data_IF_687324660131
#
_entry.id   IF_687324660131
#
_cell.length_a   1.000
_cell.length_b   1.000
_cell.length_c   1.000
_cell.angle_alpha   90.00
_cell.angle_beta   90.00
_cell.angle_gamma   90.00
#
_symmetry.space_group_name_H-M   'P 1'
#
loop_
_entity.id
_entity.type
_entity.pdbx_description
1 polymer ?
#
# COMPACT_ATOMS: atom_id res chain seq x y z
N UNK A 1 -55.16 15.06 -38.91
CA UNK A 1 -55.02 15.01 -40.06
C UNK A 1 -54.16 15.21 -40.50
N UNK A 2 -53.66 15.27 -40.71
CA UNK A 2 -51.65 16.03 -41.50
C UNK A 2 -50.68 15.74 -40.22
N UNK A 3 -49.78 14.89 -40.23
CA UNK A 3 -48.34 15.10 -39.84
C UNK A 3 -47.66 15.58 -41.54
N UNK A 4 -46.81 16.90 -40.53
CA UNK A 4 -45.71 17.48 -41.18
C UNK A 4 -44.47 17.20 -41.05
N UNK A 5 -43.56 16.06 -41.83
CA UNK A 5 -42.33 15.72 -41.72
C UNK A 5 -41.36 17.01 -41.55
N UNK A 6 -40.51 16.95 -41.08
CA UNK A 6 -39.42 18.36 -41.21
C UNK A 6 -38.01 17.28 -41.29
N UNK A 7 -38.01 16.98 -42.23
CA UNK A 7 -36.63 16.70 -42.57
C UNK A 7 -35.18 18.01 -42.52
N UNK A 8 -34.61 17.95 -41.56
CA UNK A 8 -33.41 18.86 -41.91
C UNK A 8 -32.33 18.59 -42.15
N UNK A 9 -31.57 19.07 -43.13
CA UNK A 9 -30.34 18.54 -44.35
C UNK A 9 -29.47 19.78 -42.45
N UNK A 10 -28.44 19.06 -42.18
CA UNK A 10 -27.64 19.57 -41.73
C UNK A 10 -25.86 19.52 -42.73
N UNK A 11 -26.28 20.46 -43.37
CA UNK A 11 -24.69 20.99 -43.80
C UNK A 11 -23.42 20.69 -42.92
N UNK A 12 -22.71 19.90 -43.59
CA UNK A 12 -21.29 19.64 -42.86
C UNK A 12 -20.53 20.98 -43.22
N UNK A 13 -20.61 21.55 -42.09
CA UNK A 13 -19.38 22.45 -42.21
C UNK A 13 -17.70 22.10 -41.72
N UNK A 14 -16.89 21.89 -42.63
CA UNK A 14 -15.92 21.11 -42.17
C UNK A 14 -14.84 22.53 -41.95
N UNK A 15 -14.86 23.14 -40.06
CA UNK A 15 -14.17 24.00 -40.10
C UNK A 15 -13.11 23.12 -39.41
N UNK A 16 -11.88 23.53 -39.93
CA UNK A 16 -10.45 23.14 -40.32
C UNK A 16 -10.01 24.11 -39.29
N UNK A 17 -10.11 23.68 -37.72
CA UNK A 17 -9.65 24.67 -36.69
C UNK A 17 -7.79 23.74 -36.73
N UNK A 18 -6.82 25.10 -37.62
CA UNK A 18 -5.21 24.39 -36.72
C UNK A 18 -5.19 25.11 -35.65
N UNK A 19 -5.46 24.28 -35.03
CA UNK A 19 -5.22 24.35 -33.13
C UNK A 19 -3.82 24.41 -33.30
N UNK A 20 -2.54 25.51 -33.42
CA UNK A 20 -1.25 25.65 -32.72
C UNK A 20 -1.45 25.34 -31.66
N UNK A 21 -1.11 23.61 -31.16
CA UNK A 21 -0.89 23.36 -29.97
C UNK A 21 0.73 24.14 -29.31
N UNK A 22 0.27 24.80 -28.73
CA UNK A 22 1.89 25.38 -28.22
C UNK A 22 1.96 24.50 -27.28
N UNK A 23 3.13 23.52 -28.22
CA UNK A 23 3.78 22.33 -26.62
C UNK A 23 4.77 23.61 -26.19
N UNK A 24 4.40 23.66 -25.24
CA UNK A 24 4.31 24.10 -23.56
C UNK A 24 5.73 22.98 -23.59
N UNK A 25 6.80 23.01 -23.38
CA UNK A 25 8.18 22.39 -23.24
C UNK A 25 8.01 21.76 -22.17
N UNK A 26 6.93 20.45 -21.91
CA UNK A 26 7.39 19.68 -21.01
C UNK A 26 8.94 19.32 -20.66
N UNK A 27 8.99 19.80 -19.31
CA UNK A 27 10.46 20.15 -18.69
C UNK A 27 10.35 18.64 -18.68
N UNK A 28 11.08 17.52 -19.28
CA UNK A 28 10.59 16.15 -19.11
C UNK A 28 11.76 16.70 -17.79
N UNK A 29 11.29 16.27 -16.72
CA UNK A 29 12.93 15.91 -15.80
C UNK A 29 13.26 14.89 -15.77
N UNK A 30 14.47 15.27 -16.87
CA UNK A 30 15.61 14.15 -16.93
C UNK A 30 15.78 13.81 -15.30
N UNK A 31 15.70 12.39 -14.37
CA UNK A 31 15.86 12.16 -13.65
C UNK A 31 17.44 12.36 -13.95
N UNK A 32 18.26 13.51 -13.26
CA UNK A 32 19.61 13.62 -13.43
C UNK A 32 19.98 12.72 -11.99
N UNK A 33 20.91 11.48 -12.69
CA UNK A 33 21.30 10.80 -10.91
C UNK A 33 21.97 11.69 -10.50
N UNK A 34 21.66 11.67 -9.08
CA UNK A 34 22.23 12.31 -7.90
C UNK A 34 23.62 11.62 -8.12
N UNK A 35 24.64 12.97 -8.14
CA UNK A 35 26.15 12.49 -8.30
C UNK A 35 25.95 11.19 -6.96
N UNK A 36 26.74 9.94 -7.54
CA UNK A 36 27.06 9.07 -7.21
C UNK A 36 28.23 8.80 -5.83
N UNK A 37 27.41 9.60 -4.76
CA UNK A 37 28.14 9.44 -3.68
C UNK A 37 28.43 8.64 -2.48
N UNK A 38 29.11 6.98 -3.05
CA UNK A 38 29.28 6.47 -2.38
C UNK A 38 28.72 5.07 -2.72
N UNK A 39 29.07 4.05 -2.23
CA UNK A 39 28.65 2.38 -2.65
C UNK A 39 27.32 2.72 -2.09
N UNK A 40 26.31 1.66 -2.82
CA UNK A 40 24.94 1.75 -2.06
C UNK A 40 24.61 1.13 -1.80
N UNK A 41 23.77 0.59 -0.68
CA UNK A 41 23.12 0.09 0.46
C UNK A 41 22.77 -1.73 0.06
N UNK A 42 22.25 -0.90 -1.62
CA UNK A 42 21.62 -2.68 -2.28
C UNK A 42 22.51 -3.74 -2.11
N UNK A 43 21.76 -5.07 -1.68
CA UNK A 43 22.31 -6.09 -1.98
C UNK A 43 22.30 -6.48 -3.25
N UNK A 44 23.60 -6.81 -3.84
CA UNK A 44 23.19 -7.28 -5.28
C UNK A 44 22.55 -8.76 -5.90
N UNK A 45 23.06 -9.70 -4.98
CA UNK A 45 21.86 -10.85 -5.15
C UNK A 45 20.36 -10.73 -4.51
N UNK A 46 20.22 -10.07 -3.95
CA UNK A 46 18.75 -9.72 -3.61
C UNK A 46 17.75 -8.83 -4.78
N UNK A 47 18.82 -7.62 -5.30
CA UNK A 47 18.21 -7.29 -6.25
C UNK A 47 17.89 -7.92 -7.31
N UNK A 48 18.80 -8.52 -7.96
CA UNK A 48 18.62 -9.54 -9.19
C UNK A 48 17.51 -10.46 -8.64
N UNK A 49 17.60 -11.02 -7.99
CA UNK A 49 16.55 -11.76 -7.18
C UNK A 49 15.01 -11.15 -7.32
N UNK A 50 15.00 -9.66 -7.10
CA UNK A 50 13.76 -9.11 -7.25
C UNK A 50 13.34 -8.49 -8.70
N UNK A 51 14.55 -8.12 -9.39
CA UNK A 51 14.22 -8.30 -10.88
C UNK A 51 14.02 -9.07 -11.92
N UNK A 52 14.49 -10.30 -11.17
CA UNK A 52 13.87 -11.59 -11.96
C UNK A 52 12.54 -11.98 -12.01
N UNK A 53 11.75 -11.89 -10.57
CA UNK A 53 10.55 -12.15 -9.93
C UNK A 53 9.50 -10.84 -10.70
N UNK A 54 10.14 -9.73 -11.18
CA UNK A 54 9.09 -8.83 -11.71
C UNK A 54 8.99 -8.91 -13.22
N UNK A 55 10.01 -9.28 -13.95
CA UNK A 55 10.24 -9.50 -15.29
C UNK A 55 9.06 -9.51 -16.09
N UNK A 56 8.47 -10.15 -16.26
CA UNK A 56 6.78 -10.17 -17.08
C UNK A 56 5.96 -9.48 -16.45
N UNK A 57 5.93 -8.18 -15.41
CA UNK A 57 4.70 -7.92 -14.32
C UNK A 57 4.94 -6.63 -14.70
N UNK A 58 3.90 -5.49 -14.11
CA UNK A 58 4.09 -4.44 -14.01
C UNK A 58 4.11 -4.37 -12.55
N UNK A 59 5.19 -3.53 -11.80
CA UNK A 59 5.05 -2.73 -10.55
C UNK A 59 6.36 -3.08 -9.25
N UNK A 60 6.27 -3.44 -8.29
CA UNK A 60 7.37 -2.96 -7.59
C UNK A 60 7.64 -3.42 -6.62
N UNK A 61 9.42 -4.06 -6.01
CA UNK A 61 9.48 -4.59 -4.92
C UNK A 61 10.35 -3.71 -4.67
N UNK A 62 10.27 -3.51 -2.76
CA UNK A 62 11.17 -2.43 -2.20
C UNK A 62 11.50 -4.06 -0.84
N UNK A 63 12.58 -3.66 -0.28
CA UNK A 63 13.19 -4.58 0.85
C UNK A 63 14.16 -3.67 1.90
N UNK A 64 13.74 -3.27 2.99
CA UNK A 64 14.57 -2.62 4.08
C UNK A 64 15.18 -3.21 5.03
N UNK A 65 16.06 -3.07 5.30
CA UNK A 65 16.75 -3.42 6.71
C UNK A 65 16.07 -2.50 7.99
N UNK A 66 15.63 -3.39 8.70
CA UNK A 66 14.36 -2.28 9.69
C UNK A 66 15.36 -1.53 10.54
N UNK A 67 16.26 -2.10 11.19
CA UNK A 67 17.16 -1.44 12.09
C UNK A 67 18.03 -0.46 11.79
N UNK A 68 18.39 0.13 10.56
CA UNK A 68 18.53 1.20 9.56
C UNK A 68 18.53 2.00 8.67
N UNK A 69 17.09 1.18 8.33
CA UNK A 69 16.56 1.67 6.93
C UNK A 69 17.29 2.02 5.74
N UNK A 70 18.03 0.76 5.61
CA UNK A 70 19.14 0.53 4.44
C UNK A 70 17.91 0.30 3.51
N UNK A 71 18.13 0.21 2.24
CA UNK A 71 17.23 -0.22 1.41
C UNK A 71 18.03 -1.33 0.50
N UNK A 72 17.71 -2.78 0.70
CA UNK A 72 18.34 -3.80 0.43
C UNK A 72 18.32 -4.10 -0.70
N UNK A 73 16.89 -3.75 -1.90
CA UNK A 73 16.54 -3.84 -2.90
C UNK A 73 15.28 -2.97 -3.07
N UNK A 74 15.47 -2.39 -4.69
CA UNK A 74 14.55 -1.57 -5.00
C UNK A 74 14.18 -1.51 -6.68
N UNK A 75 13.27 -1.81 -7.06
CA UNK A 75 12.91 -2.44 -7.99
C UNK A 75 11.41 -1.83 -8.67
N UNK A 76 11.38 -1.13 -9.67
CA UNK A 76 10.79 -1.00 -10.55
C UNK A 76 10.32 -1.28 -11.75
N UNK A 77 9.76 -1.98 -12.19
CA UNK A 77 9.45 -2.88 -13.18
C UNK A 77 8.32 -2.55 -14.38
N UNK A 78 8.40 -1.74 -15.05
CA UNK A 78 7.23 -1.12 -16.28
C UNK A 78 7.09 -1.81 -17.37
N UNK A 79 6.29 -2.58 -17.87
CA UNK A 79 5.74 -3.25 -19.53
C UNK A 79 6.44 -1.79 -20.70
N UNK A 80 5.86 -0.93 -20.38
CA UNK A 80 6.22 0.26 -21.56
C UNK A 80 6.90 1.07 -20.50
N UNK A 81 7.96 1.31 -21.00
CA UNK A 81 8.99 2.47 -20.14
C UNK A 81 8.15 4.05 -20.41
N UNK A 82 7.79 3.96 -19.20
CA UNK A 82 6.68 5.38 -19.16
C UNK A 82 7.95 6.82 -18.10
N UNK A 83 8.93 6.23 -17.51
CA UNK A 83 9.86 6.61 -17.10
C UNK A 83 9.72 6.70 -15.41
N UNK A 84 8.37 6.08 -14.89
CA UNK A 84 8.24 6.14 -13.71
C UNK A 84 8.73 5.35 -12.74
N UNK A 85 9.39 5.53 -11.62
CA UNK A 85 9.66 4.84 -10.34
C UNK A 85 8.53 4.57 -9.63
N UNK A 86 7.76 3.51 -10.01
CA UNK A 86 6.66 2.24 -9.67
C UNK A 86 6.94 2.66 -7.51
N UNK A 87 8.46 1.84 -7.74
CA UNK A 87 8.49 1.72 -5.84
C UNK A 87 8.14 3.06 -4.98
N UNK A 88 9.01 4.52 -5.53
CA UNK A 88 8.17 5.89 -4.59
C UNK A 88 7.63 6.82 -5.34
N UNK A 89 7.57 6.70 -7.03
CA UNK A 89 6.87 7.64 -7.64
C UNK A 89 5.34 7.72 -7.72
N UNK A 90 4.75 6.37 -7.89
CA UNK A 90 3.55 5.81 -8.40
C UNK A 90 2.72 5.78 -6.82
N UNK A 91 1.68 6.31 -6.72
CA UNK A 91 0.74 6.49 -5.70
C UNK A 91 -0.60 5.16 -6.27
N UNK A 92 -0.97 4.06 -4.99
CA UNK A 92 -1.76 3.39 -5.08
C UNK A 92 -2.84 2.74 -3.84
N UNK A 93 -3.39 2.39 -3.99
CA UNK A 93 -4.99 2.35 -2.91
C UNK A 93 -3.96 0.85 -2.45
N UNK A 94 -3.69 1.02 -0.78
CA UNK A 94 -2.77 0.11 -0.01
C UNK A 94 -3.85 -1.27 0.18
N UNK A 95 -5.18 -1.09 0.16
CA UNK A 95 -5.71 -1.96 0.10
C UNK A 95 -5.63 -2.41 1.97
N UNK A 96 -5.81 -3.44 1.80
CA UNK A 96 -6.20 -4.66 3.12
C UNK A 96 -4.72 -4.56 3.90
N UNK A 97 -3.43 -4.44 3.45
CA UNK A 97 -2.15 -3.87 4.18
C UNK A 97 -2.77 -2.71 4.99
N UNK A 98 -3.42 -1.90 4.75
CA UNK A 98 -3.71 -0.93 5.25
C UNK A 98 -4.42 -0.81 7.19
N UNK A 99 -5.16 -2.21 7.02
CA UNK A 99 -5.83 -2.78 8.41
C UNK A 99 -5.09 -2.46 9.29
N UNK A 100 -3.44 -2.85 8.98
CA UNK A 100 -2.56 -3.10 10.08
C UNK A 100 -2.73 -1.35 10.69
N UNK A 101 -2.06 -0.52 9.93
CA UNK A 101 -2.35 1.11 10.62
C UNK A 101 -3.39 1.62 11.57
N UNK A 102 -4.83 1.32 10.15
CA UNK A 102 -6.13 1.65 10.80
C UNK A 102 -6.04 0.58 12.59
N UNK A 103 -5.25 -0.80 13.04
CA UNK A 103 -5.29 -1.08 14.36
C UNK A 103 -4.44 -0.57 15.06
N UNK A 104 -3.52 -0.20 14.46
CA UNK A 104 -2.90 0.67 15.74
C UNK A 104 -3.00 1.97 15.88
N UNK A 105 -3.92 3.04 15.54
CA UNK A 105 -4.85 3.99 15.41
C UNK A 105 -6.09 3.56 16.44
N UNK A 106 -6.71 2.27 16.03
CA UNK A 106 -7.82 2.14 16.94
C UNK A 106 -7.45 1.42 18.03
N UNK A 107 -6.67 1.10 18.31
CA UNK A 107 -6.22 0.11 19.63
C UNK A 107 -5.65 1.44 20.62
N UNK A 108 -4.55 2.21 19.90
CA UNK A 108 -3.63 2.89 20.55
C UNK A 108 -4.82 4.14 21.04
N UNK A 109 -5.68 4.72 20.60
CA UNK A 109 -7.21 5.06 21.36
C UNK A 109 -7.96 4.55 22.17
N UNK A 110 -7.88 3.64 22.03
CA UNK A 110 -8.51 2.24 23.04
C UNK A 110 -10.17 2.82 22.49
N UNK A 111 -10.37 2.81 20.84
CA UNK A 111 -11.18 2.70 20.04
C UNK A 111 -11.63 1.20 19.77
N UNK A 112 -10.90 0.26 19.97
CA UNK A 112 -10.97 -1.17 19.47
C UNK A 112 -10.15 -1.76 20.43
N UNK A 113 -10.40 -2.93 20.77
CA UNK A 113 -9.54 -3.92 21.80
C UNK A 113 -9.16 -5.51 21.15
N UNK A 114 -8.69 -6.15 21.70
CA UNK A 114 -8.14 -7.57 21.56
C UNK A 114 -9.79 -8.12 21.62
N UNK A 115 -10.54 -7.95 22.32
CA UNK A 115 -11.38 -8.68 22.83
C UNK A 115 -12.85 -8.42 21.76
N UNK A 116 -12.75 -7.17 20.87
CA UNK A 116 -13.72 -6.52 20.12
C UNK A 116 -14.39 -7.44 19.17
N UNK A 117 -15.31 -7.85 19.28
CA UNK A 117 -15.47 -8.92 18.31
C UNK A 117 -16.89 -8.62 16.95
N UNK A 118 -17.03 -8.89 15.98
CA UNK A 118 -17.49 -8.18 14.94
C UNK A 118 -18.22 -9.82 14.34
N UNK A 119 -19.34 -9.97 13.90
CA UNK A 119 -20.06 -10.81 13.12
C UNK A 119 -19.48 -10.45 11.58
N UNK A 120 -19.14 -11.40 10.62
CA UNK A 120 -19.39 -11.16 9.23
C UNK A 120 -19.92 -12.33 8.43
N UNK A 121 -21.17 -11.66 7.70
CA UNK A 121 -22.22 -12.36 7.01
C UNK A 121 -21.82 -12.57 5.23
N UNK A 122 -20.31 -12.81 4.75
CA UNK A 122 -19.98 -12.46 3.63
C UNK A 122 -19.37 -10.60 3.27
N UNK A 123 -19.84 -10.38 4.29
CA UNK A 123 -19.99 -8.56 3.42
C UNK A 123 -20.14 -7.74 4.84
N UNK A 124 -20.24 -6.41 4.68
CA UNK A 124 -20.49 -5.28 5.48
C UNK A 124 -21.70 -5.00 4.19
N UNK A 125 -23.12 -4.57 4.84
CA UNK A 125 -23.59 -3.57 3.94
C UNK A 125 -24.64 -2.76 4.69
N UNK A 126 -24.21 -1.71 4.09
CA UNK A 126 -24.90 0.00 5.18
C UNK A 126 -25.75 0.48 3.33
N UNK A 127 -27.01 1.24 3.51
CA UNK A 127 -27.26 1.80 2.70
C UNK A 127 -27.00 1.79 1.61
N UNK A 128 -27.97 0.47 1.05
CA UNK A 128 -27.51 -0.10 -0.17
C UNK A 128 -26.15 -0.33 -0.81
N UNK A 129 -25.19 0.12 -0.04
CA UNK A 129 -23.71 -0.34 -0.58
C UNK A 129 -23.33 -1.59 0.41
N UNK A 130 -22.66 -2.62 -0.70
CA UNK A 130 -22.35 -4.00 0.17
C UNK A 130 -20.86 -4.10 -0.29
N UNK A 131 -20.21 -4.04 0.80
CA UNK A 131 -18.44 -4.74 0.70
C UNK A 131 -18.56 -5.97 0.43
N UNK A 132 -18.07 -6.87 -0.12
CA UNK A 132 -18.11 -8.31 -0.24
C UNK A 132 -17.30 -8.30 1.06
N UNK A 133 -17.27 -9.54 1.55
CA UNK A 133 -15.97 -10.56 2.37
C UNK A 133 -15.64 -12.13 1.84
N UNK A 134 -14.91 -12.37 1.81
CA UNK A 134 -14.71 -13.57 1.41
C UNK A 134 -14.87 -14.71 3.13
N UNK A 135 -15.45 -16.25 2.84
CA UNK A 135 -15.47 -16.81 3.34
C UNK A 135 -14.69 -17.27 4.99
N UNK A 136 -14.61 -17.18 5.85
CA UNK A 136 -14.35 -17.44 7.13
C UNK A 136 -15.23 -17.74 8.41
N UNK A 137 -14.66 -18.20 9.55
CA UNK A 137 -15.37 -18.46 10.69
C UNK A 137 -15.95 -16.98 11.41
N UNK A 138 -17.33 -16.71 11.89
CA UNK A 138 -17.66 -15.65 12.48
C UNK A 138 -18.06 -15.81 13.52
N UNK A 139 -18.33 -15.08 14.72
CA UNK A 139 -17.36 -13.75 14.97
C UNK A 139 -16.13 -13.59 14.62
N UNK A 140 -15.22 -13.08 14.42
CA UNK A 140 -13.50 -12.45 14.49
C UNK A 140 -13.67 -11.65 15.37
N UNK A 141 -12.43 -12.00 16.43
CA UNK A 141 -11.68 -11.26 16.74
C UNK A 141 -10.44 -10.24 16.91
N UNK A 142 -10.34 -9.55 16.84
CA UNK A 142 -9.12 -8.53 16.48
C UNK A 142 -8.00 -9.35 15.79
N UNK A 143 -7.42 -10.14 16.50
CA UNK A 143 -5.77 -10.72 16.08
C UNK A 143 -6.58 -11.66 14.78
N UNK A 144 -7.46 -12.27 14.99
CA UNK A 144 -8.26 -13.29 13.69
C UNK A 144 -8.71 -12.16 12.66
N UNK A 145 -9.43 -11.13 12.70
CA UNK A 145 -9.90 -10.00 11.85
C UNK A 145 -8.40 -9.68 10.65
N UNK A 146 -7.59 -9.91 11.65
CA UNK A 146 -6.52 -8.82 10.78
C UNK A 146 -5.75 -10.04 9.97
N UNK A 147 -5.84 -11.86 11.05
CA UNK A 147 -4.76 -12.59 10.09
C UNK A 147 -6.07 -13.09 8.85
N UNK A 148 -7.49 -12.83 8.75
CA UNK A 148 -8.18 -13.50 7.66
C UNK A 148 -8.36 -11.79 6.87
N UNK A 149 -7.94 -10.92 7.06
CA UNK A 149 -8.45 -9.82 6.51
C UNK A 149 -9.53 -9.69 6.42
N UNK A 150 -10.50 -9.90 7.25
CA UNK A 150 -12.16 -9.76 7.05
C UNK A 150 -12.50 -8.15 7.39
N UNK A 151 -13.17 -7.74 6.17
CA UNK A 151 -13.94 -6.25 5.41
C UNK A 151 -14.85 -5.83 6.68
N UNK A 152 -15.88 -7.01 6.77
CA UNK A 152 -17.01 -6.52 7.63
C UNK A 152 -16.89 -6.11 9.16
N UNK A 153 -15.38 -6.64 9.33
CA UNK A 153 -14.70 -6.46 11.06
C UNK A 153 -14.22 -5.02 10.80
N UNK A 154 -13.71 -4.95 9.91
CA UNK A 154 -12.64 -3.18 9.49
C UNK A 154 -13.55 -2.25 9.49
N UNK A 155 -14.54 -2.15 8.30
CA UNK A 155 -15.82 -1.33 8.36
C UNK A 155 -16.62 -1.10 9.21
N UNK A 156 -17.24 -2.22 10.04
CA UNK A 156 -17.63 -1.62 11.10
C UNK A 156 -16.88 -0.72 12.64
N UNK A 157 -15.89 -1.52 12.27
CA UNK A 157 -14.91 -1.09 13.51
C UNK A 157 -14.35 0.24 12.96
N UNK A 158 -13.95 1.21 11.75
CA UNK A 158 -13.85 2.51 11.44
C UNK A 158 -15.03 3.12 11.47
N UNK A 159 -16.10 2.36 10.73
CA UNK A 159 -17.57 3.61 11.17
C UNK A 159 -17.93 3.91 12.43
N UNK A 160 -17.57 2.85 13.56
CA UNK A 160 -17.88 3.11 14.68
C UNK A 160 -17.07 3.89 15.48
N UNK A 161 -15.57 4.59 15.07
CA UNK A 161 -14.21 4.95 15.36
C UNK A 161 -14.60 6.37 15.20
N UNK A 162 -15.20 6.68 14.07
CA UNK A 162 -15.33 7.81 13.37
C UNK A 162 -16.60 8.60 13.68
N UNK A 163 -17.47 7.82 14.12
CA UNK A 163 -19.10 8.06 14.43
C UNK A 163 -18.95 7.94 16.18
N UNK A 164 -17.80 7.84 17.17
CA UNK A 164 -17.83 7.40 18.17
C UNK A 164 -17.48 9.25 19.42
N UNK A 165 -18.82 9.79 19.03
CA UNK A 165 -18.89 10.72 20.39
C UNK A 165 -18.30 11.11 21.88
N UNK A 166 -18.24 9.40 22.04
CA UNK A 166 -17.69 9.28 23.99
C UNK A 166 -16.44 9.82 23.10
N UNK A 167 -15.40 9.64 22.61
CA UNK A 167 -13.80 9.73 22.41
C UNK A 167 -13.75 10.92 21.40
N UNK A 168 -14.45 11.51 20.62
CA UNK A 168 -14.11 12.89 19.59
C UNK A 168 -15.45 13.88 19.75
N UNK A 169 -15.14 14.71 19.85
CA UNK A 169 -16.24 15.66 19.88
C UNK A 169 -16.78 15.91 19.03
N UNK A 170 -15.83 15.45 17.74
CA UNK A 170 -17.10 15.73 16.28
C UNK A 170 -16.34 14.79 15.47
N UNK A 171 -16.77 14.55 14.05
CA UNK A 171 -16.50 13.70 12.92
C UNK A 171 -14.89 14.19 12.55
N UNK A 172 -15.21 15.80 12.15
CA UNK A 172 -13.62 16.67 11.88
C UNK A 172 -12.26 16.26 13.07
N UNK A 173 -12.45 15.86 14.35
CA UNK A 173 -11.60 15.62 14.99
C UNK A 173 -10.95 14.05 15.24
N UNK A 174 -12.01 13.59 15.01
CA UNK A 174 -11.81 11.71 15.42
C UNK A 174 -11.11 11.42 13.51
N UNK A 175 -11.55 12.28 12.22
CA UNK A 175 -10.61 11.91 11.12
C UNK A 175 -9.43 12.84 11.28
N UNK A 176 -9.62 13.98 11.70
CA UNK A 176 -8.05 14.96 12.38
C UNK A 176 -6.77 13.92 13.06
N UNK A 177 -7.39 12.88 14.05
CA UNK A 177 -6.63 12.36 14.94
C UNK A 177 -6.46 11.17 14.39
N UNK A 178 -7.26 10.65 13.28
CA UNK A 178 -6.51 9.53 12.16
C UNK A 178 -5.61 9.67 11.72
N UNK A 179 -5.65 10.91 11.01
CA UNK A 179 -4.58 11.51 10.13
C UNK A 179 -3.22 11.79 10.70
N UNK A 180 -3.18 12.31 11.92
CA UNK A 180 -2.14 12.61 12.41
C UNK A 180 -1.51 11.45 13.05
N UNK A 181 -2.25 9.90 13.19
CA UNK A 181 -1.58 9.08 13.25
C UNK A 181 -1.09 8.19 11.86
N UNK A 182 -1.91 8.53 10.92
CA UNK A 182 -1.41 8.11 9.76
C UNK A 182 0.03 8.50 8.79
N UNK A 183 -0.22 9.66 9.40
CA UNK A 183 1.24 10.49 9.23
C UNK A 183 2.45 10.54 9.42
N UNK A 184 2.27 9.83 11.12
CA UNK A 184 3.24 10.23 11.92
C UNK A 184 4.16 8.59 11.81
N UNK A 185 3.37 7.41 10.85
CA UNK A 185 3.57 6.07 10.25
C UNK A 185 4.37 6.27 9.18
N UNK A 186 4.34 7.62 8.74
CA UNK A 186 5.23 7.97 7.40
C UNK A 186 4.15 8.05 6.06
N UNK A 187 2.90 7.93 6.21
CA UNK A 187 1.82 7.83 5.01
C UNK A 187 1.48 8.92 4.99
N UNK A 188 1.37 9.46 3.42
CA UNK A 188 0.98 10.50 3.27
C UNK A 188 1.44 11.69 2.67
N UNK A 189 2.67 11.43 3.25
CA UNK A 189 3.97 12.72 2.89
C UNK A 189 5.30 11.69 2.18
N UNK A 190 6.16 12.80 1.60
CA UNK A 190 7.43 11.85 1.77
C UNK A 190 7.96 11.30 2.54
N UNK A 191 8.48 10.34 2.32
CA UNK A 191 9.68 10.11 3.63
C UNK A 191 11.07 10.58 4.24
N UNK A 192 11.07 11.38 2.76
CA UNK A 192 12.80 11.54 2.29
C UNK A 192 14.04 10.90 2.06
N UNK A 193 13.40 9.63 1.05
CA UNK A 193 14.32 8.78 0.66
C UNK A 193 15.54 9.82 0.28
N UNK A 194 16.87 9.32 -0.01
CA UNK A 194 17.50 9.92 -1.19
C UNK A 194 17.46 9.87 -2.32
N UNK A 195 16.44 9.54 -2.94
CA UNK A 195 16.16 9.73 -4.51
C UNK A 195 14.94 10.49 -4.32
N UNK A 196 15.31 11.10 -5.81
CA UNK A 196 14.44 12.42 -6.60
C UNK A 196 12.80 11.46 -6.90
N UNK A 197 11.79 12.33 -7.68
CA UNK A 197 10.46 11.46 -7.90
C UNK A 197 9.77 10.85 -6.64
N UNK A 198 10.02 11.02 -4.97
CA UNK A 198 9.00 10.52 -4.41
C UNK A 198 7.82 11.25 -3.98
N UNK A 199 6.91 10.25 -4.12
CA UNK A 199 5.63 10.74 -4.03
C UNK A 199 5.15 10.72 -2.62
N UNK A 200 3.92 11.67 -2.45
CA UNK A 200 3.43 12.03 -1.11
C UNK A 200 2.46 10.56 -0.37
N UNK A 201 1.66 9.98 -1.76
CA UNK A 201 0.10 9.81 -1.72
C UNK A 201 -0.50 10.84 -0.80
N UNK A 202 -1.71 9.70 -1.06
CA UNK A 202 -3.08 10.78 0.17
C UNK A 202 -3.37 10.39 1.06
N UNK A 203 -3.33 10.97 2.44
CA UNK A 203 -4.03 10.52 3.69
C UNK A 203 -5.28 11.80 3.67
N UNK A 204 -6.19 11.50 3.06
CA UNK A 204 -7.32 12.28 3.75
C UNK A 204 -7.71 12.66 5.24
N UNK A 205 -7.50 14.30 5.41
CA UNK A 205 -8.01 15.03 6.40
C UNK A 205 -9.08 15.45 6.29
N UNK A 206 -9.65 16.34 7.52
CA UNK A 206 -10.71 16.87 7.59
C UNK A 206 -11.25 17.81 7.10
N UNK A 207 -10.36 18.59 6.64
CA UNK A 207 -10.24 19.67 5.35
C UNK A 207 -10.57 19.56 4.21
N UNK A 208 -9.70 18.04 3.69
CA UNK A 208 -9.72 17.39 2.29
C UNK A 208 -11.41 16.79 2.13
N UNK A 209 -11.81 16.44 3.27
CA UNK A 209 -13.41 16.02 3.35
C UNK A 209 -14.24 16.75 3.34
N UNK A 210 -14.16 17.80 3.10
CA UNK A 210 -15.32 18.95 3.18
C UNK A 210 -15.05 19.72 2.07
N UNK A 211 -14.37 19.90 1.50
CA UNK A 211 -14.14 19.84 0.29
C UNK A 211 -14.44 19.06 -0.70
N UNK A 212 -14.44 17.46 -0.71
CA UNK A 212 -14.90 16.43 -1.78
C UNK A 212 -16.61 16.24 -1.02
N UNK A 213 -16.96 16.31 -0.39
CA UNK A 213 -18.35 15.97 0.25
C UNK A 213 -19.00 16.95 1.24
N UNK A 214 -20.08 17.02 0.80
CA UNK A 214 -20.97 18.54 1.48
C UNK A 214 -21.27 17.68 2.81
N UNK A 215 -21.74 17.37 3.13
CA UNK A 215 -22.22 15.79 4.28
C UNK A 215 -21.26 14.96 4.46
N UNK A 216 -20.80 14.14 5.46
CA UNK A 216 -19.82 13.27 5.46
C UNK A 216 -20.07 12.05 7.20
N UNK A 217 -20.08 11.17 7.16
CA UNK A 217 -20.01 10.10 8.58
C UNK A 217 -19.23 9.19 8.03
N UNK A 218 -19.23 8.32 9.22
CA UNK A 218 -18.05 6.95 9.33
C UNK A 218 -18.29 6.19 7.99
N UNK A 219 -19.75 6.42 8.08
CA UNK A 219 -20.10 5.32 6.46
C UNK A 219 -19.69 5.84 5.32
N UNK A 220 -19.88 7.34 4.81
CA UNK A 220 -19.25 8.31 4.00
C UNK A 220 -17.90 7.62 3.55
N UNK A 221 -16.96 7.65 4.93
CA UNK A 221 -15.28 7.37 4.96
C UNK A 221 -14.94 5.65 5.45
N UNK A 222 -16.06 4.98 5.31
CA UNK A 222 -15.50 3.58 5.83
C UNK A 222 -14.62 2.77 4.81
N UNK A 223 -14.49 3.44 3.24
CA UNK A 223 -13.88 2.87 2.42
C UNK A 223 -12.28 2.90 2.83
N UNK A 224 -11.95 4.16 2.77
CA UNK A 224 -10.81 4.58 3.80
C UNK A 224 -10.12 3.75 4.86
N UNK A 225 -11.00 3.49 6.03
CA UNK A 225 -10.71 2.22 6.87
C UNK A 225 -10.35 0.75 6.27
N UNK A 226 -10.51 0.91 5.03
CA UNK A 226 -9.87 -0.39 3.97
C UNK A 226 -8.76 -0.16 3.41
N UNK A 227 -8.40 0.92 3.35
CA UNK A 227 -7.27 1.27 2.07
C UNK A 227 -7.77 1.84 0.67
N UNK A 228 -8.67 2.30 0.97
CA UNK A 228 -9.58 2.18 -0.67
C UNK A 228 -9.74 3.73 -0.44
N UNK A 229 -10.92 3.91 -1.76
CA UNK A 229 -11.01 5.15 -2.07
C UNK A 229 -10.28 6.44 -2.25
N UNK A 230 -10.11 7.52 -1.56
CA UNK A 230 -9.14 8.90 -1.47
C UNK A 230 -7.55 8.10 -0.93
N UNK A 231 -7.87 7.27 -0.04
CA UNK A 231 -6.12 6.74 0.28
C UNK A 231 -5.42 5.82 -0.70
N UNK A 232 -4.13 6.61 -0.40
CA UNK A 232 -3.12 5.83 -1.75
C UNK A 232 -2.01 6.38 -0.81
N UNK A 233 -1.06 5.31 -1.11
CA UNK A 233 0.12 5.34 -0.53
C UNK A 233 1.24 4.83 -1.47
N UNK A 234 2.71 5.12 -1.34
CA UNK A 234 3.88 4.48 -2.41
C UNK A 234 4.09 2.97 -1.98
N UNK A 235 4.57 2.54 -2.87
CA UNK A 235 5.19 1.13 -2.08
C UNK A 235 6.10 1.23 -1.53
N UNK A 236 6.96 2.04 -1.25
CA UNK A 236 8.28 2.37 -0.35
C UNK A 236 7.76 2.73 0.95
N UNK A 237 6.36 3.67 1.32
CA UNK A 237 5.42 3.99 2.31
C UNK A 237 5.42 2.84 2.70
N UNK A 238 4.81 1.32 1.92
CA UNK A 238 3.98 0.56 2.61
C UNK A 238 5.23 -0.44 3.44
N UNK A 239 6.77 -0.47 2.43
CA UNK A 239 7.10 -0.90 2.98
C UNK A 239 7.92 -0.61 4.61
N UNK A 240 8.04 1.25 4.28
CA UNK A 240 8.68 1.48 5.73
C UNK A 240 7.39 1.66 6.96
N UNK A 241 5.92 1.10 6.92
CA UNK A 241 4.58 0.68 7.46
C UNK A 241 5.32 -0.83 7.80
N UNK A 242 6.08 -1.57 7.34
CA UNK A 242 6.44 -3.21 7.92
C UNK A 242 7.09 -2.75 8.64
N UNK A 243 8.20 -1.98 8.51
CA UNK A 243 9.36 -1.68 8.88
C UNK A 243 9.22 -0.56 10.19
N UNK A 244 8.80 -0.06 10.29
CA UNK A 244 7.84 0.58 11.78
C UNK A 244 7.29 -0.67 12.25
N UNK A 245 5.86 -1.52 12.10
CA UNK A 245 6.18 -2.20 12.75
C UNK A 245 6.33 -3.36 12.99
N UNK A 246 7.64 -4.08 12.49
CA UNK A 246 8.60 -5.16 12.51
C UNK A 246 9.66 -4.64 14.36
N UNK A 247 10.23 -2.78 13.70
CA UNK A 247 10.76 -2.21 14.96
C UNK A 247 9.77 -1.91 16.27
N UNK A 248 8.74 -2.48 16.27
CA UNK A 248 7.31 -1.93 17.10
C UNK A 248 7.60 -0.56 17.72
N UNK A 249 7.22 0.21 16.68
CA UNK A 249 6.99 1.87 16.70
C UNK A 249 8.05 3.42 16.29
N UNK A 250 9.12 2.38 15.83
CA UNK A 250 10.15 3.91 14.91
C UNK A 250 10.43 2.78 13.30
N UNK A 251 11.01 3.89 12.69
CA UNK A 251 11.56 3.73 11.44
C UNK A 251 13.14 4.92 11.46
N UNK A 252 13.67 4.58 10.68
CA UNK A 252 14.79 5.23 10.09
C UNK A 252 14.73 5.62 8.99
N UNK A 253 14.37 6.79 8.23
CA UNK A 253 14.23 7.20 7.12
C UNK A 253 15.15 6.16 5.85
N UNK A 254 14.27 5.92 5.23
CA UNK A 254 14.98 4.66 4.11
C UNK A 254 15.89 5.65 2.80
N UNK A 255 16.91 5.11 2.75
CA UNK A 255 18.00 5.55 2.11
C UNK A 255 19.03 4.04 1.33
N UNK A 256 18.97 4.60 -0.14
CA UNK A 256 20.34 3.78 -1.12
C UNK A 256 21.60 4.02 -0.64
N UNK A 257 22.19 5.52 -0.32
CA UNK A 257 23.72 5.27 -0.02
C UNK A 257 23.97 5.08 0.80
N UNK A 258 25.17 4.50 1.19
CA UNK A 258 26.03 3.80 2.06
C UNK A 258 26.51 5.28 3.15
N UNK A 259 26.51 5.86 2.72
CA UNK A 259 27.43 7.41 3.44
C UNK A 259 26.85 8.77 2.51
N UNK A 260 25.60 8.58 2.82
CA UNK A 260 25.03 9.93 1.82
C UNK A 260 26.39 11.08 2.63
N UNK A 261 26.58 12.27 1.31
CA UNK A 261 27.97 12.81 1.34
C UNK A 261 27.62 14.20 1.98
N UNK A 262 26.75 13.98 3.57
CA UNK A 262 26.58 14.80 4.25
C UNK A 262 26.59 14.03 5.98
N UNK A 263 27.63 14.04 5.81
CA UNK A 263 28.40 13.97 7.16
C UNK A 263 27.58 14.45 8.18
N UNK A 264 27.48 15.48 8.32
CA UNK A 264 26.65 16.17 9.30
C UNK A 264 25.49 15.89 9.23
N UNK A 265 24.37 15.47 8.28
CA UNK A 265 23.25 15.43 8.32
C UNK A 265 22.86 13.94 8.92
N UNK A 266 21.94 14.06 10.15
CA UNK A 266 21.27 12.93 10.53
C UNK A 266 20.21 12.23 10.26
N UNK A 267 19.30 12.81 9.43
CA UNK A 267 18.22 12.30 8.60
C UNK A 267 18.22 10.85 8.41
N UNK A 268 19.15 10.34 8.24
CA UNK A 268 19.10 8.90 8.06
C UNK A 268 19.80 7.86 8.73
N UNK A 269 20.29 8.61 10.11
CA UNK A 269 20.94 7.96 11.24
C UNK A 269 19.56 8.18 12.56
N UNK A 270 18.69 9.14 12.52
CA UNK A 270 17.82 9.53 13.99
C UNK A 270 16.40 8.66 13.24
N UNK A 271 16.05 8.01 14.53
CA UNK A 271 14.60 7.39 14.66
C UNK A 271 13.36 8.18 14.66
N UNK A 272 12.32 8.09 13.58
CA UNK A 272 11.55 8.34 14.01
C UNK A 272 10.05 7.90 14.52
N UNK A 273 10.30 8.20 16.07
CA UNK A 273 8.76 7.46 16.89
C UNK A 273 7.64 7.81 16.03
N UNK A 274 7.00 6.65 15.84
CA UNK A 274 5.30 6.85 15.73
C UNK A 274 4.72 7.04 17.03
N UNK A 275 3.57 7.54 17.02
CA UNK A 275 2.37 7.29 17.78
C UNK A 275 1.53 5.98 17.73
N UNK A 276 1.59 6.05 18.44
CA UNK A 276 1.12 4.28 19.39
C UNK A 276 1.75 3.71 20.26
N UNK A 277 0.19 2.80 21.39
CA UNK A 277 1.06 2.19 22.39
C UNK A 277 1.92 0.72 21.93
N UNK A 278 2.87 0.26 22.83
CA UNK A 278 3.62 -0.81 22.56
C UNK A 278 2.18 -1.81 22.36
N UNK A 279 1.15 -1.79 23.13
CA UNK A 279 0.21 -3.12 22.88
C UNK A 279 -0.37 -3.20 21.87
N UNK A 280 -0.74 -2.25 20.86
CA UNK A 280 -1.09 -1.29 19.56
C UNK A 280 0.00 -1.95 18.34
N UNK A 281 1.02 -2.17 18.96
CA UNK A 281 2.28 -2.97 17.89
C UNK A 281 1.98 -3.79 18.18
N UNK A 282 2.19 -4.87 19.23
CA UNK A 282 1.98 -6.51 19.40
C UNK A 282 0.74 -7.32 19.34
N UNK A 283 -0.29 -6.04 19.29
CA UNK A 283 -1.83 -6.76 18.58
C UNK A 283 -1.40 -6.85 16.92
N UNK A 284 -0.39 -5.80 16.66
CA UNK A 284 -0.60 -6.08 15.07
C UNK A 284 0.15 -7.10 14.74
N UNK A 285 1.15 -7.48 15.49
CA UNK A 285 2.42 -8.03 15.00
C UNK A 285 1.66 -9.51 15.02
N UNK A 286 0.58 -9.37 16.25
CA UNK A 286 0.06 -10.95 16.38
C UNK A 286 -0.95 -11.16 15.23
N UNK A 287 -1.35 -10.40 14.70
CA UNK A 287 -2.34 -10.41 13.94
C UNK A 287 -1.80 -10.33 12.49
N UNK A 288 -0.61 -10.02 11.87
CA UNK A 288 0.38 -9.93 10.69
C UNK A 288 0.97 -12.03 11.00
N UNK A 289 0.84 -12.21 12.06
CA UNK A 289 1.33 -13.36 12.28
C UNK A 289 0.56 -14.58 12.08
N UNK A 290 -0.77 -13.98 12.47
CA UNK A 290 -1.76 -14.92 11.69
C UNK A 290 -2.43 -15.24 10.43
N UNK A 291 -2.34 -13.89 9.76
CA UNK A 291 -1.98 -14.00 8.60
C UNK A 291 -1.36 -15.19 7.40
N UNK A 292 -0.39 -15.04 8.40
CA UNK A 292 0.66 -16.13 7.83
C UNK A 292 0.45 -17.86 8.24
N UNK A 293 -0.05 -17.96 9.50
CA UNK A 293 -0.21 -18.95 10.15
C UNK A 293 -1.55 -19.68 9.57
N UNK A 294 -2.56 -19.06 9.61
CA UNK A 294 -4.16 -19.97 9.12
C UNK A 294 -4.66 -18.97 8.56
N UNK A 295 -4.30 -17.57 8.15
CA UNK A 295 -4.87 -16.25 7.23
C UNK A 295 -4.55 -16.50 5.95
N UNK A 296 -4.76 -15.35 5.49
CA UNK A 296 -4.84 -14.94 3.46
C UNK A 296 -3.14 -15.25 2.93
N UNK A 297 -2.38 -15.14 4.09
CA UNK A 297 -0.65 -15.92 3.20
C UNK A 297 -0.57 -17.11 4.20
N UNK A 298 -1.44 -18.07 4.56
CA UNK A 298 -0.92 -19.39 4.38
C UNK A 298 0.11 -20.27 4.03
N UNK A 299 0.12 -19.76 3.07
CA UNK A 299 1.16 -20.65 1.98
C UNK A 299 2.51 -20.53 1.82
N UNK A 300 2.86 -19.48 2.23
CA UNK A 300 4.10 -19.15 2.79
C UNK A 300 4.57 -18.85 3.82
N UNK A 301 3.88 -20.04 4.77
CA UNK A 301 4.57 -20.45 6.25
C UNK A 301 5.79 -20.90 6.28
N UNK A 302 6.76 -20.83 7.17
CA UNK A 302 7.81 -21.73 7.27
C UNK A 302 8.33 -22.19 8.69
N UNK A 303 8.30 -23.36 8.44
CA UNK A 303 9.14 -23.87 10.05
C UNK A 303 10.68 -23.06 10.63
N UNK A 304 11.51 -22.55 9.33
CA UNK A 304 12.70 -22.09 10.11
C UNK A 304 12.96 -20.93 10.97
N UNK A 305 11.86 -19.98 10.67
CA UNK A 305 11.43 -18.52 10.78
C UNK A 305 10.25 -18.69 10.75
N UNK A 306 10.01 -17.02 11.73
CA UNK A 306 8.56 -16.90 11.73
C UNK A 306 8.64 -15.47 10.67
N UNK A 307 7.29 -15.05 9.70
CA UNK A 307 6.65 -14.29 8.86
C UNK A 307 6.05 -13.57 9.58
N UNK A 308 5.89 -12.48 9.41
CA UNK A 308 4.92 -11.60 10.03
C UNK A 308 4.28 -10.43 8.72
N UNK A 309 3.11 -10.46 8.12
CA UNK A 309 2.79 -10.03 7.40
C UNK A 309 1.21 -9.74 6.58
N UNK A 310 0.86 -9.12 5.95
CA UNK A 310 -0.41 -8.88 5.45
C UNK A 310 -0.53 -8.65 3.84
N UNK A 311 -1.23 -9.43 3.41
CA UNK A 311 -1.83 -9.37 1.72
C UNK A 311 -2.63 -8.12 1.96
N UNK A 312 -2.55 -7.58 0.51
CA UNK A 312 -3.72 -6.68 0.40
C UNK A 312 -3.88 -6.67 -1.15
N UNK A 313 -5.52 -6.78 -1.47
CA UNK A 313 -5.75 -6.49 -2.41
C UNK A 313 -6.71 -5.26 -2.83
N UNK A 314 -5.99 -4.50 -4.13
CA UNK A 314 -6.59 -3.03 -4.25
C UNK A 314 -7.93 -3.25 -5.60
N UNK A 315 -8.85 -3.15 -5.20
CA UNK A 315 -9.56 -3.15 -6.19
C UNK A 315 -9.21 -2.44 -7.49
N UNK A 316 -9.50 -2.49 -9.16
CA UNK A 316 -9.02 -2.14 -10.31
C UNK A 316 -10.25 -2.41 -11.42
N UNK A 317 -10.19 -1.80 -12.36
CA UNK A 317 -10.77 -1.91 -13.61
C UNK A 317 -9.83 -3.13 -14.65
N UNK A 318 -10.52 -4.24 -14.25
CA UNK A 318 -9.98 -5.52 -15.10
C UNK A 318 -9.08 -6.81 -13.76
N UNK A 319 -8.49 -6.54 -13.61
CA UNK A 319 -7.84 -7.69 -12.32
C UNK A 319 -7.26 -6.79 -11.43
N UNK A 320 -7.88 -7.31 -9.83
CA UNK A 320 -7.50 -6.59 -8.89
C UNK A 320 -5.46 -6.62 -8.71
N UNK A 321 -4.77 -5.24 -8.33
CA UNK A 321 -3.83 -5.42 -7.62
C UNK A 321 -2.94 -6.20 -6.87
N UNK A 322 -2.24 -7.35 -6.70
CA UNK A 322 -1.77 -7.71 -5.92
C UNK A 322 -0.68 -7.52 -5.09
N UNK A 323 -0.81 -7.44 -4.03
CA UNK A 323 0.12 -6.67 -2.62
C UNK A 323 0.37 -7.49 -1.87
N UNK A 324 1.67 -7.10 -1.28
CA UNK A 324 1.71 -7.83 0.34
C UNK A 324 2.78 -6.43 0.97
N UNK A 325 2.94 -6.83 2.34
CA UNK A 325 4.08 -6.33 2.70
C UNK A 325 4.02 -6.89 4.21
N UNK A 326 5.44 -7.00 4.45
CA UNK A 326 5.52 -8.06 6.17
C UNK A 326 7.24 -7.83 6.27
N UNK A 327 7.56 -8.45 7.39
CA UNK A 327 8.65 -8.44 7.80
C UNK A 327 9.47 -10.17 7.99
N UNK A 328 10.64 -10.27 8.21
CA UNK A 328 11.13 -11.54 8.77
C UNK A 328 12.38 -11.20 9.50
N UNK A 329 12.70 -11.94 10.54
CA UNK A 329 12.28 -12.65 11.48
C UNK A 329 11.20 -11.95 12.69
N UNK A 330 10.21 -12.54 13.23
CA UNK A 330 9.17 -11.73 13.94
C UNK A 330 10.10 -11.67 15.26
N UNK A 331 11.09 -11.92 15.94
CA UNK A 331 11.85 -11.97 17.06
C UNK A 331 13.20 -11.14 16.67
N UNK A 332 13.68 -10.48 15.27
CA UNK A 332 14.75 -9.91 15.24
C UNK A 332 14.85 -9.75 13.65
N UNK A 333 14.16 -8.40 13.32
CA UNK A 333 13.71 -8.83 12.15
C UNK A 333 15.02 -8.09 11.15
N UNK A 334 15.08 -8.96 10.14
CA UNK A 334 16.44 -8.50 9.55
C UNK A 334 16.49 -7.98 7.73
N UNK A 335 14.85 -8.06 7.58
CA UNK A 335 14.17 -7.55 6.16
C UNK A 335 12.77 -7.26 6.58
N UNK A 336 12.51 -6.00 5.99
CA UNK A 336 10.62 -6.05 5.81
C UNK A 336 10.84 -5.91 4.17
N UNK A 337 8.98 -6.33 3.90
CA UNK A 337 9.50 -6.19 2.02
C UNK A 337 8.34 -5.57 2.07
N UNK A 338 7.67 -4.52 1.01
CA UNK A 338 6.30 -4.82 0.07
C UNK A 338 6.56 -5.05 -1.39
N UNK A 339 5.72 -5.76 -2.13
CA UNK A 339 5.60 -6.14 -2.96
C UNK A 339 4.03 -5.82 -3.76
N UNK A 340 4.01 -5.00 -4.44
CA UNK A 340 2.85 -4.48 -5.54
C UNK A 340 2.97 -5.08 -6.77
N UNK A 341 2.03 -5.47 -7.49
CA UNK A 341 2.11 -5.82 -8.78
C UNK A 341 0.64 -5.74 -9.15
N UNK A 342 0.72 -4.77 -10.51
CA UNK A 342 -0.33 -4.10 -10.79
C UNK A 342 -1.44 -5.54 -12.33
N UNK A 343 -2.93 -5.25 -11.54
CA UNK A 343 -3.52 -6.35 -12.36
C UNK A 343 -2.90 -8.04 -11.89
N UNK A 344 -2.29 -8.02 -10.47
CA UNK A 344 -1.81 -9.51 -10.32
C UNK A 344 -2.67 -10.23 -9.66
N UNK A 345 -4.05 -9.96 -9.31
CA UNK A 345 -5.12 -10.73 -8.85
C UNK A 345 -4.78 -10.41 -7.26
N UNK A 346 -5.18 -11.69 -6.35
CA UNK A 346 -4.96 -11.48 -4.95
C UNK A 346 -3.68 -11.52 -4.45
N UNK A 347 -3.32 -10.57 -3.31
CA UNK A 347 -2.01 -10.69 -2.52
C UNK A 347 -1.40 -12.06 -2.30
N UNK A 348 -2.53 -12.59 -1.98
CA UNK A 348 -1.84 -14.44 -1.78
C UNK A 348 -1.20 -14.97 -2.93
N UNK A 349 -1.82 -14.77 -4.13
CA UNK A 349 -1.91 -15.36 -5.43
C UNK A 349 -0.22 -15.07 -5.93
N UNK A 350 0.26 -13.75 -5.96
CA UNK A 350 1.60 -13.60 -6.28
C UNK A 350 2.24 -12.26 -5.89
N UNK A 351 1.68 -11.40 -4.76
CA UNK A 351 2.84 -10.35 -4.11
C UNK A 351 3.39 -11.40 -2.60
N UNK A 352 2.71 -12.27 -2.40
CA UNK A 352 2.78 -13.03 -1.04
C UNK A 352 4.01 -14.02 -1.42
N UNK A 353 3.85 -14.65 -2.68
CA UNK A 353 4.88 -15.64 -2.90
C UNK A 353 6.42 -14.97 -3.70
N UNK A 354 5.89 -14.05 -3.95
CA UNK A 354 7.11 -13.25 -4.42
C UNK A 354 8.02 -12.84 -3.21
N UNK A 355 7.40 -12.04 -2.00
CA UNK A 355 7.65 -11.33 -0.85
C UNK A 355 8.52 -12.80 -0.03
N UNK A 356 7.73 -13.64 -0.34
CA UNK A 356 8.56 -14.87 0.68
C UNK A 356 10.00 -15.48 0.21
N UNK A 357 10.04 -14.89 -1.29
CA UNK A 357 11.69 -15.30 -1.68
C UNK A 357 12.35 -14.15 -1.42
N UNK A 358 11.89 -13.18 -1.22
CA UNK A 358 13.19 -11.86 -0.97
C UNK A 358 13.82 -11.85 0.22
N UNK A 359 12.42 -12.79 1.18
CA UNK A 359 12.65 -12.95 2.57
C UNK A 359 13.88 -13.83 3.16
N UNK A 360 13.05 -14.86 2.45
CA UNK A 360 14.15 -16.02 2.13
C UNK A 360 15.63 -15.75 1.89
N UNK A 361 15.77 -15.14 1.25
CA UNK A 361 17.06 -14.80 0.25
C UNK A 361 17.86 -13.99 1.29
N UNK A 362 17.16 -13.02 1.70
CA UNK A 362 17.93 -11.67 2.84
C UNK A 362 17.95 -12.59 4.40
N UNK A 363 17.21 -13.45 4.73
CA UNK A 363 17.08 -13.84 6.29
C UNK A 363 18.00 -15.71 6.19
N UNK A 364 18.03 -16.05 4.94
CA UNK A 364 18.72 -17.27 4.98
C UNK A 364 20.74 -17.43 4.19
N UNK A 365 20.38 -16.19 3.35
CA UNK A 365 21.53 -16.00 2.55
C UNK A 365 21.61 -16.37 1.10
N UNK A 366 20.39 -17.45 1.00
CA UNK A 366 20.40 -18.29 -0.25
C UNK A 366 18.89 -18.79 -0.70
N UNK A 367 18.40 -18.81 -1.43
CA UNK A 367 17.18 -19.95 -1.72
C UNK A 367 17.33 -21.48 -1.81
N UNK A 368 16.36 -21.67 -1.18
CA UNK A 368 16.28 -23.59 -0.86
C UNK A 368 15.88 -24.30 -2.66
N UNK A 369 16.16 -25.04 -2.87
CA UNK A 369 16.09 -25.92 -4.34
C UNK A 369 14.83 -25.75 -4.45
N UNK A 370 13.55 -26.25 -3.47
CA UNK A 370 11.95 -25.99 -3.66
C UNK A 370 12.21 -24.91 -4.09
N UNK A 371 12.64 -23.42 -3.36
CA UNK A 371 12.53 -21.37 -3.52
C UNK A 371 13.11 -21.35 -5.02
N UNK A 372 13.83 -22.01 -5.36
CA UNK A 372 14.43 -21.46 -6.70
C UNK A 372 13.63 -22.08 -7.98
N UNK A 373 12.79 -23.20 -7.83
CA UNK A 373 11.88 -23.93 -8.56
C UNK A 373 10.48 -22.80 -8.64
N UNK A 374 10.21 -22.46 -7.61
CA UNK A 374 9.28 -21.08 -7.41
C UNK A 374 9.82 -20.31 -7.75
N UNK A 375 10.79 -19.44 -7.62
CA UNK A 375 10.76 -18.31 -8.11
C UNK A 375 11.02 -18.30 -9.94
N UNK A 376 11.38 -19.76 -10.67
CA UNK A 376 11.63 -19.79 -11.82
C UNK A 376 9.98 -19.44 -12.77
N UNK A 377 9.27 -20.40 -11.62
CA UNK A 377 7.96 -20.36 -12.02
C UNK A 377 6.87 -19.02 -12.18
N UNK A 378 7.66 -18.37 -10.54
CA UNK A 378 6.62 -16.53 -10.56
C UNK A 378 7.51 -15.65 -11.70
N UNK A 379 8.66 -15.99 -11.60
CA UNK A 379 8.81 -14.91 -12.62
C UNK A 379 9.04 -15.70 -14.32
N UNK A 380 8.64 -16.59 -14.76
CA UNK A 380 8.13 -16.94 -16.05
C UNK A 380 6.31 -16.74 -16.29
N UNK A 381 5.58 -16.57 -15.11
CA UNK A 381 3.97 -16.13 -15.01
C UNK A 381 4.24 -14.43 -15.84
N UNK A 382 3.66 -14.62 -16.35
CA UNK A 382 3.08 -13.31 -17.24
C UNK A 382 1.81 -12.61 -16.73
N UNK A 383 2.02 -11.40 -16.39
CA UNK A 383 0.53 -10.55 -16.25
C UNK A 383 0.15 -9.86 -17.08
N UNK A 384 -1.48 -10.10 -17.25
CA UNK A 384 -1.81 -8.73 -18.51
C UNK A 384 -2.36 -7.57 -17.73
N UNK A 385 -2.05 -6.36 -18.46
CA UNK A 385 -2.14 -5.07 -17.99
C UNK A 385 -3.52 -4.61 -18.34
N UNK A 386 -4.17 -4.22 -17.51
CA UNK A 386 -5.63 -3.45 -18.33
C UNK A 386 -5.20 -2.02 -18.33
N UNK A 387 -5.07 -1.25 -19.05
CA UNK A 387 -4.84 0.02 -19.69
C UNK A 387 -6.06 0.77 -18.46
N UNK A 388 -5.47 1.82 -18.01
CA UNK A 388 -6.47 2.68 -17.79
C UNK A 388 -6.79 3.33 -18.47
N UNK A 389 -8.11 3.54 -18.53
CA UNK A 389 -8.48 4.87 -19.91
C UNK A 389 -9.08 6.02 -18.85
N UNK A 390 -7.76 6.92 -18.79
CA UNK A 390 -7.91 8.47 -18.18
C UNK A 390 -8.89 8.92 -18.98
N UNK A 391 -10.16 8.46 -18.71
CA UNK A 391 -11.08 9.46 -19.05
C UNK A 391 -10.95 11.43 -18.32
N UNK A 392 -10.37 12.11 -19.10
CA UNK A 392 -10.46 13.64 -18.68
C UNK A 392 -11.46 13.94 -18.92
N UNK A 393 -12.55 14.20 -17.71
CA UNK A 393 -13.39 15.08 -18.01
C UNK A 393 -13.21 16.51 -17.95
N UNK A 394 -13.79 16.65 -19.24
CA UNK A 394 -13.26 18.46 -19.27
C UNK A 394 -14.12 19.28 -18.41
N UNK A 395 -15.39 18.82 -17.83
CA UNK A 395 -16.10 19.90 -17.01
C UNK A 395 -15.43 20.00 -15.92
N UNK A 396 -14.33 19.23 -15.26
CA UNK A 396 -13.68 19.54 -13.85
C UNK A 396 -12.60 20.45 -14.20
N UNK A 397 -12.17 20.87 -15.25
CA UNK A 397 -11.19 22.45 -15.28
C UNK A 397 -12.12 23.44 -15.52
#
# INVERSE_FOLDING_TARGET
>A
MNMINIRNNIHRLSVSLILWMLVLPTVAQTVTPLPADGPLTINPKLQALAEQLLRNKQGSIVAIEPATGRILALVSHNKVDDGVNRAIGMTYSPGSTFKTAQTLEMVSEGTLTTETSYPCRKGFTFNNIHIGCHQHKSPLTLVQAIGQSCNSYFCKAFQEMIDNRKSYPSQFEAIGRWAAYMHSFGLGKPLGVDMEGEASGLIPDAAYLRKRHTRWNGTTVMWMGMGQGEVTTTPLQLCNLAVLIANRGWYITPHIHQNPARATDTTFTTRHYAKGTSDAFDVVVRGMRACIVNGTAASINRPDYRICGKTGTAENEGADHSIFMGFAPMEKPKVAVSVYVENGGFGADLAAPIASLIIEQQVNGHLSEKSKIKAQRLSSKKVKITPVEVIINFDDL
#
